data_IF_580859681839
#
_entry.id   IF_580859681839
#
_cell.length_a   1.000
_cell.length_b   1.000
_cell.length_c   1.000
_cell.angle_alpha   90.00
_cell.angle_beta   90.00
_cell.angle_gamma   90.00
#
_symmetry.space_group_name_H-M   'P 1'
#
loop_
_entity.id
_entity.type
_entity.pdbx_description
1 polymer ?
#
# COMPACT_ATOMS: atom_id res chain seq x y z
N UNK A 1 -21.94 5.50 1.60
CA UNK A 1 -20.90 6.48 1.07
C UNK A 1 -19.82 5.64 2.26
N UNK A 2 -20.12 5.64 3.98
CA UNK A 2 -19.08 4.50 4.34
C UNK A 2 -18.90 3.65 3.90
N UNK A 3 -19.93 3.15 4.00
CA UNK A 3 -19.12 1.11 3.36
C UNK A 3 -18.09 0.89 2.46
N UNK A 4 -18.59 1.94 1.42
CA UNK A 4 -17.83 2.14 0.15
C UNK A 4 -16.06 2.90 0.56
N UNK A 5 -16.10 3.47 1.34
CA UNK A 5 -15.14 4.09 2.11
C UNK A 5 -13.92 3.15 2.78
N UNK A 6 -14.81 2.19 3.12
CA UNK A 6 -13.89 1.37 4.30
C UNK A 6 -13.88 0.40 3.47
N UNK A 7 -14.21 -0.14 2.36
CA UNK A 7 -14.14 -1.11 1.33
C UNK A 7 -12.96 -0.73 0.43
N UNK A 8 -12.81 0.30 0.02
CA UNK A 8 -11.52 1.24 -0.43
C UNK A 8 -10.39 1.08 -0.02
N UNK A 9 -10.32 1.47 1.78
CA UNK A 9 -9.78 1.22 2.27
C UNK A 9 -9.23 -0.06 3.18
N UNK A 10 -9.67 -0.66 3.02
CA UNK A 10 -9.58 -2.59 2.87
C UNK A 10 -8.51 -2.98 1.44
N UNK A 11 -9.49 -2.46 0.62
CA UNK A 11 -8.50 -2.64 -0.68
C UNK A 11 -7.25 -2.22 -0.96
N UNK A 12 -7.07 -1.16 -0.40
CA UNK A 12 -5.37 -0.12 -0.39
C UNK A 12 -4.68 -0.85 0.23
N UNK A 13 -5.18 -1.23 2.11
CA UNK A 13 -4.21 -2.37 2.62
C UNK A 13 -3.92 -3.68 2.31
N UNK A 14 -4.82 -4.35 1.16
CA UNK A 14 -4.35 -5.37 0.57
C UNK A 14 -3.39 -5.21 -0.38
N UNK A 15 -3.40 -4.16 -1.48
CA UNK A 15 -2.67 -4.18 -2.23
C UNK A 15 -1.33 -3.94 -1.95
N UNK A 16 -1.50 -3.15 -0.61
CA UNK A 16 -0.01 -2.43 -0.02
C UNK A 16 0.83 -3.48 0.35
N UNK A 17 0.55 -4.69 1.43
CA UNK A 17 0.30 -5.90 2.21
C UNK A 17 1.42 -6.56 1.09
N UNK A 18 0.39 -7.08 0.19
CA UNK A 18 0.89 -8.10 -1.00
C UNK A 18 1.61 -7.76 -1.60
N UNK A 19 1.65 -6.31 -2.21
CA UNK A 19 2.77 -5.81 -3.21
C UNK A 19 3.89 -5.40 -2.57
N UNK A 20 3.74 -5.22 -1.41
CA UNK A 20 5.15 -4.82 -0.50
C UNK A 20 6.09 -6.19 -0.08
N UNK A 21 4.97 -7.05 0.29
CA UNK A 21 5.59 -8.79 0.40
C UNK A 21 6.47 -9.31 -0.55
N UNK A 22 5.60 -8.66 -1.76
CA UNK A 22 6.41 -9.02 -3.17
C UNK A 22 7.63 -8.79 -3.52
N UNK A 23 7.84 -7.27 -3.54
CA UNK A 23 8.48 -6.39 -3.18
C UNK A 23 9.60 -7.03 -2.63
N UNK A 24 9.88 -7.33 -1.26
CA UNK A 24 10.78 -7.55 -0.22
C UNK A 24 11.06 -8.93 -0.33
N UNK A 25 10.53 -9.78 -1.40
CA UNK A 25 10.81 -11.24 -1.40
C UNK A 25 11.69 -11.40 -2.47
N UNK A 26 11.31 -10.23 -3.78
CA UNK A 26 12.20 -9.71 -4.80
C UNK A 26 13.59 -9.19 -5.02
N UNK A 27 13.25 -8.65 -3.74
CA UNK A 27 14.88 -7.80 -3.23
C UNK A 27 15.82 -8.99 -2.73
N UNK A 28 15.49 -9.74 -1.78
CA UNK A 28 15.78 -10.67 -1.38
C UNK A 28 16.07 -11.78 -2.26
N UNK A 29 15.51 -11.91 -3.36
CA UNK A 29 15.77 -13.08 -4.43
C UNK A 29 17.34 -12.06 -5.11
N UNK A 30 17.22 -11.01 -5.56
CA UNK A 30 17.65 -10.47 -6.00
C UNK A 30 19.51 -10.39 -5.85
N UNK A 31 19.26 -10.26 -4.13
CA UNK A 31 20.61 -10.41 -3.23
C UNK A 31 21.45 -11.19 -3.42
N UNK A 32 20.22 -12.27 -3.45
CA UNK A 32 20.71 -14.35 -2.88
C UNK A 32 21.04 -14.27 -4.35
N UNK A 33 21.03 -13.73 -5.68
CA UNK A 33 21.84 -14.36 -6.49
C UNK A 33 22.76 -12.96 -7.37
N UNK A 34 22.47 -11.94 -6.44
CA UNK A 34 24.05 -10.72 -6.72
C UNK A 34 23.49 -10.32 -7.70
N UNK A 35 22.29 -9.88 -8.18
CA UNK A 35 21.54 -9.68 -9.55
C UNK A 35 21.13 -8.08 -9.09
N UNK A 36 21.98 -6.99 -8.92
CA UNK A 36 21.08 -5.42 -8.66
C UNK A 36 20.30 -5.07 -9.63
N UNK A 37 20.15 -5.52 -10.80
CA UNK A 37 19.30 -5.13 -11.76
C UNK A 37 17.97 -5.45 -11.44
N UNK A 38 18.11 -6.82 -11.26
CA UNK A 38 16.54 -7.58 -10.26
C UNK A 38 16.24 -6.37 -8.99
N UNK A 39 17.08 -6.15 -8.39
CA UNK A 39 16.79 -5.32 -7.32
C UNK A 39 15.94 -3.94 -7.64
N UNK A 40 16.66 -3.53 -8.49
CA UNK A 40 16.55 -2.20 -9.20
C UNK A 40 15.23 -1.92 -9.81
N UNK A 41 14.87 -3.08 -10.69
CA UNK A 41 13.80 -3.28 -11.58
C UNK A 41 12.39 -2.92 -10.85
N UNK A 42 12.53 -4.45 -9.82
CA UNK A 42 11.60 -4.60 -9.01
C UNK A 42 10.83 -2.84 -7.56
N UNK A 43 11.81 -2.43 -7.69
CA UNK A 43 12.14 -1.37 -6.89
C UNK A 43 11.19 -0.11 -7.69
N UNK A 44 11.69 -0.09 -8.97
CA UNK A 44 10.80 0.76 -10.29
C UNK A 44 9.17 0.58 -10.23
N UNK A 45 8.91 -1.42 -10.19
CA UNK A 45 7.82 -1.83 -10.75
C UNK A 45 6.95 -1.53 -9.81
N UNK A 46 7.52 -1.55 -8.44
CA UNK A 46 6.77 -1.55 -7.32
C UNK A 46 6.42 0.09 -6.59
N UNK A 47 7.17 0.78 -7.29
CA UNK A 47 7.08 2.42 -6.67
C UNK A 47 5.21 2.75 -6.86
N UNK A 48 4.39 2.37 -7.44
CA UNK A 48 3.59 2.93 -6.75
C UNK A 48 2.74 2.54 -5.61
N UNK A 49 3.39 1.38 -4.89
CA UNK A 49 2.48 0.86 -3.34
C UNK A 49 2.90 1.97 -2.48
N UNK A 50 3.81 3.15 -2.53
CA UNK A 50 4.32 3.83 -1.39
C UNK A 50 3.24 5.00 -1.74
N UNK A 51 2.67 5.67 -2.62
CA UNK A 51 2.22 6.54 -3.09
C UNK A 51 0.07 6.32 -3.03
N UNK A 52 0.11 5.13 -3.18
CA UNK A 52 -1.21 4.08 -2.40
C UNK A 52 -1.31 3.85 -1.06
N UNK A 53 -0.06 3.71 -0.53
CA UNK A 53 -0.43 3.72 1.02
C UNK A 53 -0.72 4.77 1.84
N UNK A 54 -0.15 6.24 1.39
CA UNK A 54 -0.23 7.50 1.65
C UNK A 54 -1.74 7.77 1.19
N UNK A 55 -2.55 7.32 -0.01
CA UNK A 55 -4.07 7.97 -0.30
C UNK A 55 -4.79 7.03 0.58
N UNK A 56 -4.37 5.59 0.83
CA UNK A 56 -5.00 4.93 1.70
C UNK A 56 -5.14 5.24 3.35
N UNK A 57 -3.97 5.71 3.53
CA UNK A 57 -3.79 6.49 5.18
C UNK A 57 -4.63 7.85 5.13
N UNK A 58 -4.92 8.79 3.83
CA UNK A 58 -5.50 9.72 3.93
C UNK A 58 -7.19 9.55 3.94
N UNK A 59 -7.30 8.42 3.10
CA UNK A 59 -8.68 7.90 3.16
C UNK A 59 -9.27 7.72 4.58
N UNK A 60 -8.35 6.94 5.58
CA UNK A 60 -8.32 6.60 6.87
C UNK A 60 -8.67 8.09 7.88
N UNK A 61 -8.15 8.69 7.56
CA UNK A 61 -7.90 9.67 8.46
C UNK A 61 -9.32 11.14 8.32
N UNK A 62 -9.89 10.65 6.06
CA UNK A 62 -11.15 11.88 6.20
C UNK A 62 -12.66 10.55 6.65
N UNK A 63 -12.20 8.98 6.90
CA UNK A 63 -13.28 7.94 7.52
C UNK A 63 -13.54 8.83 8.86
N UNK A 64 -12.32 8.72 9.58
CA UNK A 64 -12.37 9.25 11.55
C UNK A 64 -12.99 10.30 11.48
N UNK A 65 -12.76 11.49 10.94
CA UNK A 65 -13.35 12.62 10.58
C UNK A 65 -14.82 12.30 10.44
N UNK A 66 -15.25 12.21 9.15
CA UNK A 66 -16.96 11.69 9.07
C UNK A 66 -17.36 10.84 10.20
N UNK A 67 -16.50 9.87 11.25
CA UNK A 67 -17.19 9.20 12.23
C UNK A 67 -17.75 10.33 13.47
N UNK A 68 -16.67 11.03 14.01
CA UNK A 68 -16.20 11.92 14.60
C UNK A 68 -17.29 13.41 14.56
N UNK A 69 -17.80 13.70 13.15
CA UNK A 69 -18.86 14.31 13.20
C UNK A 69 -20.19 14.15 13.37
N UNK A 70 -20.73 12.91 13.65
CA UNK A 70 -22.01 12.46 13.43
C UNK A 70 -22.32 12.13 15.03
N UNK A 71 -21.49 12.33 15.87
CA UNK A 71 -21.81 11.80 17.43
C UNK A 71 -21.93 13.07 18.03
N UNK A 72 -22.08 14.55 17.42
CA UNK A 72 -22.88 15.70 18.29
C UNK A 72 -24.30 16.11 17.34
#
# INVERSE_FOLDING_TARGET
>A
MKKILEYLIIIGFVLFFFGGLILVCTQIAGLIFFNQSLVIAARSYFSWIFPLTGLTGLLCWIYSYLKEGEDH
#
